data_IF_972295361385
#
_entry.id   IF_972295361385
#
_cell.length_a   1.000
_cell.length_b   1.000
_cell.length_c   1.000
_cell.angle_alpha   90.00
_cell.angle_beta   90.00
_cell.angle_gamma   90.00
#
_symmetry.space_group_name_H-M   'P 1'
#
loop_
_entity.id
_entity.type
_entity.pdbx_description
1 polymer ?
#
# COMPACT_ATOMS: atom_id res chain seq x y z
N UNK A 1 -10.75 -15.83 41.14
CA UNK A 1 -10.73 -14.99 41.53
C UNK A 1 -11.62 -14.38 40.67
N UNK A 2 -13.07 -13.71 41.67
CA UNK A 2 -14.40 -13.27 41.26
C UNK A 2 -14.58 -12.05 41.53
N UNK A 3 -14.79 -11.43 41.00
CA UNK A 3 -15.35 -9.59 41.46
C UNK A 3 -16.44 -9.24 40.65
N UNK A 4 -17.13 -8.35 41.82
CA UNK A 4 -17.95 -7.50 41.13
C UNK A 4 -17.39 -5.94 41.19
N UNK A 5 -17.94 -5.60 39.74
CA UNK A 5 -17.63 -3.98 39.48
C UNK A 5 -18.55 -3.21 39.40
N UNK A 6 -17.95 -2.08 39.53
CA UNK A 6 -18.85 -1.09 39.21
C UNK A 6 -18.93 -0.16 38.07
N UNK A 7 -20.15 -0.64 37.09
CA UNK A 7 -20.11 -0.42 36.09
C UNK A 7 -21.70 0.60 35.90
N UNK A 8 -21.42 2.14 35.26
CA UNK A 8 -22.50 2.90 34.62
C UNK A 8 -23.30 3.13 36.22
N UNK A 9 -22.88 3.37 37.00
CA UNK A 9 -23.43 3.33 38.81
C UNK A 9 -24.37 2.18 38.88
N UNK A 10 -24.10 0.89 38.31
CA UNK A 10 -24.95 -0.11 38.80
C UNK A 10 -23.56 -1.36 38.77
N UNK A 11 -24.33 -2.14 40.06
CA UNK A 11 -23.26 -3.00 40.31
C UNK A 11 -23.02 -4.78 39.38
N UNK A 12 -22.26 -5.10 38.46
CA UNK A 12 -22.32 -6.17 37.99
C UNK A 12 -21.09 -7.22 37.96
N UNK A 13 -21.23 -8.22 37.97
CA UNK A 13 -20.82 -9.60 38.42
C UNK A 13 -21.37 -10.52 38.44
N UNK A 14 -20.91 -11.84 39.14
CA UNK A 14 -19.39 -11.79 39.13
C UNK A 14 -18.86 -12.14 38.16
N UNK A 15 -17.36 -11.49 37.99
CA UNK A 15 -16.51 -11.58 36.50
C UNK A 15 -15.44 -12.10 36.85
N UNK A 16 -15.15 -12.93 35.87
CA UNK A 16 -13.70 -13.96 36.61
C UNK A 16 -12.72 -13.05 35.80
N UNK A 17 -11.42 -13.68 36.14
CA UNK A 17 -9.97 -12.97 35.78
C UNK A 17 -10.28 -12.49 33.94
N UNK A 18 -10.34 -13.68 33.29
CA UNK A 18 -10.54 -13.50 31.72
C UNK A 18 -11.28 -12.36 31.52
N UNK A 19 -12.48 -12.24 31.93
CA UNK A 19 -13.62 -11.55 31.64
C UNK A 19 -13.62 -10.05 31.99
N UNK A 20 -12.43 -9.72 32.90
CA UNK A 20 -12.20 -8.59 33.55
C UNK A 20 -10.88 -8.04 32.57
N UNK A 21 -10.01 -8.78 32.41
CA UNK A 21 -8.84 -8.57 31.14
C UNK A 21 -9.93 -8.29 29.87
N UNK A 22 -10.78 -8.90 29.48
CA UNK A 22 -11.77 -8.43 28.55
C UNK A 22 -12.60 -6.72 27.97
N UNK A 23 -13.01 -6.44 29.86
CA UNK A 23 -13.77 -5.38 29.69
C UNK A 23 -12.31 -4.38 29.89
N UNK A 24 -11.22 -4.70 30.51
CA UNK A 24 -10.10 -3.38 30.53
C UNK A 24 -9.54 -3.54 28.64
N UNK A 25 -9.67 -4.68 28.06
CA UNK A 25 -9.02 -4.30 27.23
C UNK A 25 -10.03 -3.30 25.97
N UNK A 26 -11.29 -3.83 25.96
CA UNK A 26 -12.68 -3.09 25.54
C UNK A 26 -12.77 -1.46 26.41
N UNK A 27 -11.94 -1.12 27.49
CA UNK A 27 -11.90 0.08 27.83
C UNK A 27 -12.61 0.70 29.06
N UNK A 28 -13.98 -0.55 29.22
CA UNK A 28 -14.84 -0.51 29.38
C UNK A 28 -14.50 -0.19 31.19
N UNK A 29 -13.93 -0.79 31.90
CA UNK A 29 -13.11 -0.41 32.61
C UNK A 29 -11.49 -0.12 32.92
N UNK A 30 -11.12 0.73 33.79
CA UNK A 30 -10.17 1.83 33.91
C UNK A 30 -9.17 1.28 35.39
N UNK A 31 -8.20 1.59 35.93
CA UNK A 31 -7.67 1.59 37.07
C UNK A 31 -7.99 2.14 38.46
N UNK A 32 -8.91 3.18 38.27
CA UNK A 32 -9.68 3.66 38.62
C UNK A 32 -10.90 3.13 39.10
N UNK A 33 -11.49 2.14 38.41
CA UNK A 33 -12.86 1.94 38.61
C UNK A 33 -12.95 0.74 40.14
N UNK A 34 -13.87 1.06 41.15
CA UNK A 34 -14.20 0.02 41.81
C UNK A 34 -14.47 -1.34 41.92
N UNK A 35 -13.78 -1.96 42.31
CA UNK A 35 -13.93 -3.80 42.41
C UNK A 35 -14.31 -4.24 43.69
N UNK A 36 -14.89 -5.07 43.86
CA UNK A 36 -14.96 -5.75 45.55
C UNK A 36 -15.21 -7.34 45.53
N UNK A 37 -15.29 -7.87 46.25
CA UNK A 37 -15.10 -9.58 46.26
C UNK A 37 -16.75 -10.09 46.58
N UNK A 38 -17.70 -9.27 47.19
CA UNK A 38 -18.97 -9.36 47.68
C UNK A 38 -19.87 -8.12 46.69
N UNK A 39 -21.13 -8.70 46.34
CA UNK A 39 -21.55 -7.22 45.73
C UNK A 39 -22.43 -6.26 47.10
N UNK A 40 -21.52 -6.76 48.10
CA UNK A 40 -22.36 -4.95 48.81
C UNK A 40 -21.23 -4.44 49.52
N UNK A 41 -19.69 -4.97 48.67
CA UNK A 41 -18.67 -4.09 49.37
C UNK A 41 -17.79 -4.88 50.42
N UNK A 42 -16.71 -4.54 50.36
CA UNK A 42 -16.16 -2.91 50.69
C UNK A 42 -15.58 -2.57 49.14
N UNK A 43 -16.01 -1.81 48.35
CA UNK A 43 -15.54 -1.36 47.28
C UNK A 43 -14.09 -0.49 47.47
N UNK A 44 -13.36 -1.26 46.42
CA UNK A 44 -11.65 -0.65 46.44
C UNK A 44 -11.35 -0.73 45.00
N UNK A 45 -10.77 0.16 44.82
CA UNK A 45 -10.44 1.08 43.53
C UNK A 45 -9.41 -0.73 42.99
N UNK A 46 -9.70 -0.74 41.82
CA UNK A 46 -9.03 -2.06 40.75
C UNK A 46 -7.40 -1.94 40.77
N UNK A 47 -6.76 -0.80 40.78
CA UNK A 47 -5.26 -0.80 41.61
C UNK A 47 -4.76 -1.45 42.74
N UNK A 48 -5.46 -1.22 43.73
CA UNK A 48 -5.02 -1.30 44.78
C UNK A 48 -5.16 -3.06 45.30
N UNK A 49 -5.86 -3.64 44.38
CA UNK A 49 -6.06 -5.38 44.53
C UNK A 49 -5.00 -5.89 43.78
N UNK A 50 -4.24 -7.12 44.20
CA UNK A 50 -3.25 -8.16 44.14
C UNK A 50 -3.95 -8.35 42.64
N UNK A 51 -2.37 -8.15 41.69
CA UNK A 51 -2.54 -8.71 40.45
C UNK A 51 -3.54 -7.72 39.39
N UNK A 52 -3.88 -6.58 39.59
CA UNK A 52 -4.34 -5.62 39.25
C UNK A 52 -3.16 -5.31 37.67
N UNK A 53 -1.91 -5.31 38.00
CA UNK A 53 -1.38 -5.15 36.44
C UNK A 53 -1.53 -5.88 35.53
N UNK A 54 -1.83 -7.42 35.84
CA UNK A 54 -2.11 -8.58 34.74
C UNK A 54 -2.98 -7.94 33.90
N UNK A 55 -4.22 -7.85 34.77
CA UNK A 55 -5.54 -6.95 34.50
C UNK A 55 -5.65 -6.17 32.97
N UNK A 56 -4.19 -4.89 33.17
CA UNK A 56 -3.59 -4.10 32.21
C UNK A 56 -2.60 -4.05 31.57
N UNK A 57 -2.43 -5.31 30.43
CA UNK A 57 -1.20 -5.01 30.43
C UNK A 57 -0.87 -3.55 29.42
N UNK A 58 0.80 -3.53 29.57
CA UNK A 58 1.48 -2.08 29.47
C UNK A 58 0.59 -1.90 27.51
N UNK A 59 0.00 -1.15 27.54
CA UNK A 59 0.19 -0.63 26.07
C UNK A 59 1.28 -0.16 25.40
N UNK A 60 1.87 -1.30 24.27
CA UNK A 60 2.96 -0.67 23.85
C UNK A 60 3.07 0.33 22.49
N UNK A 61 3.45 1.67 23.28
CA UNK A 61 3.25 2.49 22.55
C UNK A 61 3.83 2.46 21.13
N UNK A 62 3.37 2.24 20.11
CA UNK A 62 3.91 1.98 18.90
C UNK A 62 3.79 3.50 18.31
N UNK A 63 5.69 4.33 18.73
CA UNK A 63 5.88 5.41 17.58
C UNK A 63 6.37 5.48 16.66
N UNK A 64 5.70 6.06 15.43
CA UNK A 64 6.45 6.08 13.94
C UNK A 64 7.41 6.91 13.54
N UNK A 65 8.42 5.76 13.63
CA UNK A 65 9.50 6.59 13.18
C UNK A 65 9.70 8.16 12.47
N UNK A 66 9.88 9.18 13.00
CA UNK A 66 9.82 10.34 11.59
C UNK A 66 10.92 10.02 10.61
N UNK A 67 10.24 9.41 9.64
CA UNK A 67 10.97 9.42 8.44
C UNK A 67 11.53 10.64 7.24
N UNK A 68 12.09 11.29 7.54
CA UNK A 68 13.25 12.36 6.50
C UNK A 68 12.27 12.00 4.95
N UNK A 69 11.35 12.68 4.83
CA UNK A 69 10.93 12.65 2.80
C UNK A 69 11.80 13.39 2.21
N UNK A 70 12.60 13.22 1.20
CA UNK A 70 13.28 14.01 0.38
C UNK A 70 12.74 14.57 -0.39
N UNK A 71 12.00 15.56 -0.92
CA UNK A 71 11.50 16.46 -1.46
C UNK A 71 11.63 16.24 -2.95
N UNK A 72 11.49 15.28 -3.65
CA UNK A 72 11.86 15.14 -4.97
C UNK A 72 11.56 16.10 -5.95
N UNK A 73 10.48 16.85 -6.02
CA UNK A 73 10.04 17.58 -6.75
C UNK A 73 10.59 19.13 -6.16
N UNK A 74 11.35 19.16 -6.70
CA UNK A 74 12.27 21.51 -6.94
C UNK A 74 11.11 21.78 -7.15
N UNK A 75 10.71 22.80 -6.54
CA UNK A 75 10.10 24.31 -7.08
C UNK A 75 10.64 24.63 -8.72
N UNK A 76 10.40 24.11 -9.44
CA UNK A 76 10.76 24.37 -10.68
C UNK A 76 9.56 25.18 -11.47
N UNK A 77 9.23 26.46 -11.11
CA UNK A 77 8.87 27.77 -11.48
C UNK A 77 8.61 28.20 -10.70
N UNK A 78 8.78 29.91 -10.98
CA UNK A 78 7.79 31.01 -10.27
C UNK A 78 6.77 30.24 -10.13
N UNK A 79 5.68 30.85 -9.30
CA UNK A 79 4.02 30.70 -9.48
C UNK A 79 3.25 30.85 -10.66
N UNK A 80 2.73 30.07 -11.06
CA UNK A 80 1.86 30.82 -12.19
C UNK A 80 0.72 31.45 -12.16
N UNK A 81 0.67 32.87 -12.33
CA UNK A 81 -0.52 33.58 -12.13
C UNK A 81 -1.82 32.75 -12.53
N UNK A 82 -2.72 32.97 -12.10
CA UNK A 82 -3.67 32.21 -13.01
C UNK A 82 -4.24 33.37 -13.70
N UNK A 83 -4.17 34.20 -13.66
CA UNK A 83 -4.39 35.56 -14.65
C UNK A 83 -3.85 35.07 -16.04
N UNK A 84 -2.86 34.85 -15.99
CA UNK A 84 -2.01 34.52 -17.22
C UNK A 84 -2.24 33.42 -17.97
N UNK A 85 -2.77 32.45 -17.44
CA UNK A 85 -3.59 31.15 -18.25
C UNK A 85 -4.50 31.16 -18.62
N UNK A 86 -5.23 32.32 -17.67
CA UNK A 86 -6.53 32.89 -18.38
C UNK A 86 -6.81 33.40 -19.74
N UNK A 87 -5.68 34.51 -19.63
CA UNK A 87 -5.51 35.27 -20.65
C UNK A 87 -4.77 34.44 -22.19
N UNK A 88 -4.24 33.74 -21.73
CA UNK A 88 -3.43 32.75 -22.42
C UNK A 88 -4.75 31.92 -23.26
N UNK A 89 -5.46 31.29 -22.71
CA UNK A 89 -6.13 30.25 -22.54
C UNK A 89 -7.94 31.61 -23.75
N UNK A 90 -7.51 32.46 -23.50
CA UNK A 90 -8.75 33.10 -24.06
C UNK A 90 -8.33 34.29 -25.68
N UNK A 91 -6.74 33.42 -26.05
CA UNK A 91 -6.21 34.49 -26.78
C UNK A 91 -6.24 33.52 -28.20
N UNK A 92 -7.42 33.97 -29.14
CA UNK A 92 -7.89 33.54 -30.26
C UNK A 92 -7.14 33.40 -31.21
N UNK A 93 -6.94 31.85 -31.59
CA UNK A 93 -6.19 31.04 -32.06
C UNK A 93 -5.59 30.93 -33.84
N UNK A 94 -6.54 31.68 -34.31
CA UNK A 94 -6.35 32.72 -35.40
C UNK A 94 -6.86 34.29 -35.61
N UNK A 95 -5.98 34.66 -36.58
CA UNK A 95 -6.74 35.96 -36.85
C UNK A 95 -8.24 35.77 -37.42
N UNK A 96 -9.31 37.00 -37.64
CA UNK A 96 -10.41 36.36 -38.30
C UNK A 96 -10.01 36.52 -39.67
N UNK A 97 -10.37 35.43 -40.48
CA UNK A 97 -10.56 35.29 -41.85
C UNK A 97 -10.77 36.63 -42.28
N UNK A 98 -9.79 37.60 -43.27
CA UNK A 98 -10.43 38.80 -43.86
C UNK A 98 -11.64 38.44 -44.72
N UNK A 99 -12.58 39.04 -44.70
CA UNK A 99 -14.02 38.78 -45.08
C UNK A 99 -13.91 38.44 -46.71
N UNK A 100 -14.13 37.27 -47.12
CA UNK A 100 -14.00 36.60 -48.79
C UNK A 100 -15.56 37.76 -49.07
N UNK A 101 -15.09 37.62 -50.40
CA UNK A 101 -16.60 38.14 -51.28
C UNK A 101 -17.40 36.53 -51.65
N UNK A 102 -18.11 36.78 -51.16
CA UNK A 102 -19.17 35.51 -51.02
C UNK A 102 -19.55 34.79 -52.53
N UNK A 103 -19.57 33.37 -52.74
CA UNK A 103 -19.45 32.42 -53.73
C UNK A 103 -20.53 32.46 -54.63
N UNK A 104 -20.94 32.69 -56.01
CA UNK A 104 -21.67 32.20 -56.75
C UNK A 104 -21.70 30.98 -56.72
N UNK A 105 -22.72 29.95 -57.60
CA UNK A 105 -22.86 28.45 -57.08
C UNK A 105 -22.06 28.25 -58.03
N UNK A 106 -21.18 27.16 -58.03
CA UNK A 106 -20.28 27.40 -59.44
C UNK A 106 -19.31 25.43 -59.07
N UNK A 107 -19.83 24.35 -59.62
CA UNK A 107 -18.76 23.28 -59.29
C UNK A 107 -18.34 22.72 -58.20
N UNK A 108 -18.70 21.30 -58.00
CA UNK A 108 -18.12 20.96 -56.85
C UNK A 108 -16.42 20.61 -57.42
N UNK A 109 -15.52 21.18 -56.72
CA UNK A 109 -14.05 21.01 -56.87
C UNK A 109 -13.49 19.30 -56.71
N UNK A 110 -12.71 18.81 -57.72
CA UNK A 110 -12.04 17.64 -57.70
C UNK A 110 -11.96 17.18 -56.44
N UNK A 111 -11.57 15.88 -55.48
CA UNK A 111 -11.30 15.35 -54.61
C UNK A 111 -9.95 16.16 -54.38
N UNK A 112 -9.98 17.19 -53.12
CA UNK A 112 -8.49 17.64 -52.87
C UNK A 112 -8.01 16.58 -52.25
N UNK A 113 -6.53 16.83 -52.71
CA UNK A 113 -5.59 15.91 -52.60
C UNK A 113 -5.63 16.44 -50.99
N UNK A 114 -5.20 15.41 -50.00
CA UNK A 114 -5.50 14.86 -48.54
C UNK A 114 -4.42 15.91 -48.43
N UNK A 115 -4.76 17.00 -48.12
CA UNK A 115 -4.35 18.25 -47.51
C UNK A 115 -3.72 17.65 -46.02
N UNK A 116 -2.02 17.61 -45.71
CA UNK A 116 -2.07 16.82 -44.06
C UNK A 116 -2.94 17.21 -43.07
N UNK A 117 -3.24 16.88 -41.97
CA UNK A 117 -4.39 17.58 -41.19
C UNK A 117 -4.06 18.37 -40.25
N UNK A 118 -3.92 19.41 -40.49
CA UNK A 118 -3.50 20.33 -39.35
C UNK A 118 -2.97 19.64 -37.87
N UNK A 119 -3.57 19.23 -37.11
CA UNK A 119 -3.40 18.31 -36.03
C UNK A 119 -1.86 17.63 -36.45
N UNK A 120 -1.43 17.03 -37.28
CA UNK A 120 -0.18 16.37 -37.70
C UNK A 120 0.87 17.51 -37.36
N UNK A 121 0.82 18.66 -37.91
CA UNK A 121 1.40 20.43 -38.12
C UNK A 121 1.96 20.46 -36.44
N UNK A 122 0.79 20.56 -35.90
CA UNK A 122 0.57 21.42 -34.70
C UNK A 122 1.09 19.71 -33.48
N UNK A 123 0.85 18.85 -34.05
CA UNK A 123 1.76 17.94 -32.95
C UNK A 123 3.14 17.82 -33.19
N UNK A 124 3.60 17.95 -34.67
CA UNK A 124 5.16 17.88 -34.70
C UNK A 124 5.61 19.46 -34.00
N UNK A 125 4.97 20.55 -34.14
CA UNK A 125 5.55 21.22 -33.20
C UNK A 125 5.76 21.33 -31.82
N UNK A 126 4.92 20.61 -31.59
CA UNK A 126 4.99 20.84 -29.82
C UNK A 126 5.97 19.68 -29.59
N UNK A 127 6.24 18.27 -30.34
CA UNK A 127 7.17 17.26 -30.18
C UNK A 127 8.45 18.06 -29.96
N UNK A 128 8.61 19.14 -31.41
CA UNK A 128 9.65 20.29 -31.25
C UNK A 128 9.99 20.85 -29.88
N UNK A 129 9.46 21.39 -29.67
CA UNK A 129 9.06 22.43 -27.91
C UNK A 129 9.21 21.28 -27.20
N UNK A 130 8.81 19.73 -27.03
CA UNK A 130 9.35 18.98 -25.83
C UNK A 130 10.56 18.81 -25.83
N UNK A 131 11.13 18.60 -26.91
CA UNK A 131 12.31 18.34 -27.02
C UNK A 131 13.62 19.25 -26.75
N UNK A 132 13.30 20.81 -27.40
CA UNK A 132 13.97 22.13 -26.72
C UNK A 132 14.02 22.53 -25.43
N UNK A 133 13.29 22.01 -24.70
CA UNK A 133 12.96 21.84 -23.52
C UNK A 133 13.07 20.71 -22.61
N UNK A 134 14.24 19.67 -23.17
CA UNK A 134 14.30 18.52 -22.75
C UNK A 134 13.55 17.77 -21.79
N UNK A 135 12.04 17.62 -21.56
CA UNK A 135 11.08 17.56 -21.39
C UNK A 135 10.93 15.61 -21.80
N UNK A 136 11.27 15.18 -22.89
CA UNK A 136 11.63 14.12 -23.46
C UNK A 136 12.76 12.92 -22.77
N UNK A 137 13.78 14.17 -22.03
CA UNK A 137 14.76 13.34 -21.00
C UNK A 137 14.04 12.78 -19.67
N UNK A 138 13.20 11.81 -19.43
CA UNK A 138 12.48 10.78 -18.45
C UNK A 138 14.04 10.45 -17.84
N UNK A 139 14.17 10.89 -16.65
CA UNK A 139 15.22 10.48 -15.65
C UNK A 139 14.78 9.00 -15.76
N UNK A 140 15.94 7.67 -16.43
CA UNK A 140 15.45 6.52 -16.59
C UNK A 140 15.08 6.11 -15.00
N UNK A 141 13.96 5.71 -15.23
CA UNK A 141 13.06 5.03 -13.86
C UNK A 141 14.08 3.86 -13.17
N UNK A 142 14.03 4.04 -12.30
CA UNK A 142 15.45 3.42 -11.60
C UNK A 142 14.80 1.79 -11.48
N UNK A 143 15.36 0.82 -12.29
CA UNK A 143 14.99 -0.37 -11.99
C UNK A 143 14.45 -0.81 -10.40
N UNK A 144 13.53 -0.78 -10.12
CA UNK A 144 13.14 -1.33 -8.55
C UNK A 144 13.74 -2.33 -7.95
N UNK A 145 14.88 -2.60 -7.25
CA UNK A 145 15.25 -3.64 -7.02
C UNK A 145 14.37 -4.77 -6.37
N UNK A 146 14.36 -6.22 -7.43
CA UNK A 146 13.57 -6.96 -7.22
C UNK A 146 13.99 -7.84 -5.89
N UNK A 147 13.18 -7.12 -4.37
CA UNK A 147 13.63 -8.05 -2.86
C UNK A 147 12.93 -9.56 -2.83
N UNK A 148 11.57 -9.33 -4.04
CA UNK A 148 11.12 -10.70 -4.42
C UNK A 148 11.63 -11.75 -4.31
N UNK A 149 12.62 -11.82 -5.68
CA UNK A 149 13.29 -12.71 -6.24
C UNK A 149 14.02 -13.46 -5.74
N UNK A 150 14.74 -12.06 -4.96
CA UNK A 150 16.11 -12.35 -4.10
C UNK A 150 15.64 -13.55 -2.78
N UNK A 151 14.62 -13.16 -1.66
CA UNK A 151 13.65 -13.83 -0.89
C UNK A 151 13.19 -15.50 -1.41
N UNK A 152 13.06 -15.31 -2.55
CA UNK A 152 12.12 -16.24 -3.11
C UNK A 152 13.58 -17.22 -3.72
N UNK A 153 14.11 -16.79 -4.12
CA UNK A 153 15.68 -17.71 -4.10
C UNK A 153 16.23 -17.90 -2.90
N UNK A 154 16.20 -17.11 -1.63
CA UNK A 154 17.46 -18.00 0.00
C UNK A 154 16.04 -18.92 0.11
N UNK A 155 14.77 -18.74 -0.21
CA UNK A 155 14.02 -19.61 0.86
C UNK A 155 14.06 -21.08 -0.31
N UNK A 156 13.76 -21.13 -1.72
CA UNK A 156 14.22 -22.13 -2.44
C UNK A 156 15.20 -23.09 -2.28
N UNK A 157 16.29 -22.64 -2.13
CA UNK A 157 17.69 -23.17 -1.92
C UNK A 157 18.11 -23.66 -0.59
N UNK A 158 17.12 -22.69 0.74
CA UNK A 158 17.67 -23.35 1.78
C UNK A 158 16.30 -24.98 1.75
N UNK A 159 15.38 -25.22 1.24
CA UNK A 159 14.44 -25.98 1.07
C UNK A 159 15.19 -26.89 0.30
N UNK A 160 15.07 -26.46 -0.75
CA UNK A 160 16.21 -27.58 -1.41
C UNK A 160 17.36 -28.46 -1.41
N UNK A 161 18.23 -27.89 -0.57
CA UNK A 161 19.05 -27.86 0.25
C UNK A 161 19.02 -28.70 1.40
N UNK A 162 18.14 -28.76 2.08
CA UNK A 162 17.57 -29.47 3.13
C UNK A 162 17.48 -31.56 2.28
N UNK A 163 16.65 -30.89 1.03
CA UNK A 163 15.93 -32.25 0.48
C UNK A 163 17.28 -33.22 0.16
N UNK A 164 17.91 -32.19 -0.68
CA UNK A 164 19.44 -32.81 -1.02
C UNK A 164 19.99 -33.35 0.08
N UNK A 165 20.24 -33.14 1.23
CA UNK A 165 21.10 -33.55 2.03
C UNK A 165 20.16 -34.53 2.69
N UNK A 166 18.97 -34.60 2.62
CA UNK A 166 18.27 -35.94 2.79
C UNK A 166 18.55 -37.41 1.40
N UNK A 167 18.47 -36.55 0.55
CA UNK A 167 18.89 -37.37 0.01
C UNK A 167 20.03 -38.51 -0.06
N UNK A 168 21.39 -37.19 -0.23
CA UNK A 168 22.56 -38.16 0.26
C UNK A 168 22.72 -38.65 1.52
N UNK A 169 21.94 -38.55 2.69
CA UNK A 169 22.22 -39.17 4.01
C UNK A 169 21.50 -40.19 4.03
N UNK A 170 20.20 -40.82 2.98
CA UNK A 170 19.49 -41.61 3.38
C UNK A 170 19.78 -42.67 2.00
N UNK A 171 21.16 -42.58 2.05
CA UNK A 171 21.42 -43.90 0.33
C UNK A 171 21.55 -45.15 0.96
N UNK A 172 20.23 -45.62 0.46
CA UNK A 172 20.04 -47.28 -0.22
C UNK A 172 18.59 -47.55 0.43
N UNK A 173 17.88 -46.15 1.24
CA UNK A 173 16.05 -46.08 1.50
C UNK A 173 15.31 -45.62 0.03
N UNK A 174 15.47 -46.32 -0.87
CA UNK A 174 14.46 -45.49 -1.68
C UNK A 174 13.38 -44.92 -1.38
N UNK A 175 12.73 -45.34 -0.72
CA UNK A 175 11.02 -45.14 -0.23
C UNK A 175 11.39 -43.67 0.27
N UNK A 176 12.53 -43.58 0.95
CA UNK A 176 12.76 -42.21 1.61
C UNK A 176 12.85 -40.94 0.59
N UNK A 177 13.73 -41.64 -0.59
CA UNK A 177 14.10 -41.14 -1.91
C UNK A 177 13.39 -40.72 -2.24
N UNK A 178 12.30 -41.46 -2.94
CA UNK A 178 11.24 -40.91 -3.48
C UNK A 178 9.99 -40.38 -3.01
N UNK A 179 9.98 -39.83 -1.76
CA UNK A 179 8.90 -38.84 -0.74
C UNK A 179 9.97 -37.63 -1.07
N UNK A 180 11.33 -37.67 -1.00
CA UNK A 180 12.39 -36.89 -1.02
C UNK A 180 12.13 -36.14 -2.27
N UNK A 181 12.23 -36.10 -3.13
CA UNK A 181 12.34 -36.07 -4.51
C UNK A 181 10.29 -35.48 -5.06
N UNK A 182 9.08 -36.52 -4.70
CA UNK A 182 8.67 -35.81 -4.71
C UNK A 182 7.92 -34.78 -4.38
N UNK A 183 8.24 -34.16 -2.61
CA UNK A 183 8.51 -33.34 -1.73
C UNK A 183 8.87 -31.91 -2.31
N UNK A 184 9.88 -32.49 -2.59
CA UNK A 184 10.92 -31.34 -3.26
C UNK A 184 10.21 -30.25 -4.80
N UNK A 185 9.63 -31.51 -5.47
CA UNK A 185 9.33 -30.52 -7.17
C UNK A 185 7.35 -30.33 -5.87
N UNK A 186 6.69 -31.26 -5.22
CA UNK A 186 5.73 -29.89 -4.82
C UNK A 186 5.68 -28.93 -4.41
N UNK A 187 7.02 -28.70 -3.23
CA UNK A 187 7.17 -27.83 -2.31
C UNK A 187 7.67 -26.66 -3.26
N UNK A 188 8.43 -26.89 -4.34
CA UNK A 188 9.08 -25.81 -4.92
C UNK A 188 7.90 -25.15 -5.88
N UNK A 189 6.75 -26.14 -6.74
CA UNK A 189 5.66 -25.43 -7.24
C UNK A 189 4.63 -24.59 -6.38
N UNK A 190 4.76 -25.11 -5.03
CA UNK A 190 3.85 -24.05 -4.22
C UNK A 190 4.27 -23.14 -4.04
N UNK A 191 5.90 -23.22 -3.64
CA UNK A 191 6.33 -21.79 -3.03
C UNK A 191 6.00 -20.75 -3.97
N UNK A 192 6.17 -21.41 -5.37
CA UNK A 192 6.57 -20.66 -6.64
C UNK A 192 5.25 -20.32 -6.61
N UNK A 193 4.37 -20.49 -6.84
CA UNK A 193 2.32 -20.58 -6.70
C UNK A 193 2.36 -18.84 -5.68
N UNK A 194 2.42 -19.59 -4.15
CA UNK A 194 2.37 -18.66 -3.54
C UNK A 194 2.89 -17.13 -4.00
N UNK A 195 4.36 -17.25 -3.92
CA UNK A 195 5.13 -16.09 -4.37
C UNK A 195 4.75 -14.89 -4.98
N UNK A 196 4.34 -15.46 -6.37
CA UNK A 196 3.97 -14.78 -7.62
C UNK A 196 2.63 -14.89 -7.97
N UNK A 197 1.82 -15.34 -7.23
CA UNK A 197 0.41 -15.54 -6.67
C UNK A 197 -0.74 -15.06 -6.28
N UNK A 198 -0.35 -15.22 -4.91
CA UNK A 198 -0.72 -14.63 -3.80
C UNK A 198 -0.39 -13.74 -3.12
N UNK A 199 0.82 -13.41 -3.39
CA UNK A 199 1.88 -12.10 -2.92
C UNK A 199 2.03 -11.19 -3.66
N UNK A 200 1.55 -11.09 -5.04
CA UNK A 200 1.30 -10.45 -5.65
C UNK A 200 0.39 -9.02 -6.06
N UNK A 201 -0.37 -9.90 -5.22
CA UNK A 201 -1.90 -9.06 -5.26
C UNK A 201 -1.52 -8.35 -4.07
N UNK A 202 -0.44 -8.30 -3.37
CA UNK A 202 -0.42 -7.26 -2.05
C UNK A 202 0.91 -6.64 -2.05
#
# INVERSE_FOLDING_TARGET
MKLFVILDKAVRGPFDRDQLRQLAEAGAIALTTEASESATGPWTKLQEIPGSAELFPQRRRFEFKAKTFEQANRPSAPPVDHRDLIAAANKPLQPPPASLPGPAPAEAPPAAARRPNEVEEILRINREREKELGLDALKPMQARPNRRLRDWLVILAVINGLFVWLLFANKGNVTVQMFALGGMVILSAGITWIMFFVMDRY
#
